data_IF_131913304827
#
_entry.id   IF_131913304827
#
_cell.length_a   1.000
_cell.length_b   1.000
_cell.length_c   1.000
_cell.angle_alpha   90.00
_cell.angle_beta   90.00
_cell.angle_gamma   90.00
#
_symmetry.space_group_name_H-M   'P 1'
#
loop_
_entity.id
_entity.type
_entity.pdbx_description
1 polymer ?
#
# COMPACT_ATOMS: atom_id res chain seq x y z
N UNK A 1 25.54 -29.63 -17.86
CA UNK A 1 25.09 -29.45 -17.09
C UNK A 1 25.54 -29.40 -15.81
N UNK A 2 25.46 -27.97 -15.32
CA UNK A 2 26.37 -27.93 -14.08
C UNK A 2 25.61 -26.46 -13.21
N UNK A 3 25.10 -26.42 -12.75
CA UNK A 3 24.64 -25.84 -11.31
C UNK A 3 24.81 -23.95 -11.85
N UNK A 4 23.31 -23.54 -11.62
CA UNK A 4 22.81 -22.58 -11.37
C UNK A 4 21.88 -22.10 -10.04
N UNK A 5 21.67 -23.05 -9.27
CA UNK A 5 21.34 -22.85 -8.06
C UNK A 5 21.85 -22.26 -7.36
N UNK A 6 22.96 -21.95 -6.97
CA UNK A 6 23.38 -21.48 -5.61
C UNK A 6 23.16 -19.73 -5.44
N UNK A 7 22.93 -19.35 -6.50
CA UNK A 7 22.85 -17.77 -6.12
C UNK A 7 21.70 -17.47 -5.87
N UNK A 8 19.92 -17.78 -5.55
CA UNK A 8 19.42 -17.13 -5.27
C UNK A 8 18.93 -17.62 -3.67
N UNK A 9 19.57 -18.62 -3.03
CA UNK A 9 19.83 -19.08 -2.06
C UNK A 9 20.85 -18.42 -0.95
N UNK A 10 21.85 -17.67 -1.44
CA UNK A 10 22.91 -16.17 -0.86
C UNK A 10 22.43 -15.22 -0.44
N UNK A 11 21.34 -14.36 -1.56
CA UNK A 11 20.28 -13.38 -1.58
C UNK A 11 19.70 -13.23 -0.50
N UNK A 12 18.60 -14.73 0.13
CA UNK A 12 17.34 -14.80 1.26
C UNK A 12 18.09 -14.69 2.28
N UNK A 13 19.50 -15.08 2.06
CA UNK A 13 19.90 -14.92 3.56
C UNK A 13 20.67 -13.66 4.07
N UNK A 14 20.33 -12.47 3.79
CA UNK A 14 20.98 -11.28 3.82
C UNK A 14 20.12 -10.52 4.21
N UNK A 15 18.39 -10.75 4.82
CA UNK A 15 17.81 -10.14 5.21
C UNK A 15 17.78 -10.89 6.70
N UNK A 16 18.44 -10.42 7.33
CA UNK A 16 18.64 -10.32 9.02
C UNK A 16 17.00 -10.57 9.60
N UNK A 17 17.17 -11.72 10.36
CA UNK A 17 15.82 -12.61 11.00
C UNK A 17 15.68 -11.68 11.83
N UNK A 18 15.52 -10.62 12.39
CA UNK A 18 15.61 -9.85 13.84
C UNK A 18 14.88 -11.29 14.91
N UNK A 19 15.49 -11.53 15.64
CA UNK A 19 15.23 -12.46 16.98
C UNK A 19 13.77 -12.28 17.03
N UNK A 20 13.00 -13.40 17.59
CA UNK A 20 11.66 -13.02 18.46
C UNK A 20 11.89 -12.02 19.43
N UNK A 21 13.08 -12.67 20.22
CA UNK A 21 13.15 -11.43 21.54
C UNK A 21 13.72 -10.73 21.41
N UNK A 22 14.53 -10.07 20.31
CA UNK A 22 14.88 -8.78 19.89
C UNK A 22 13.89 -8.07 19.22
N UNK A 23 12.42 -8.59 18.84
CA UNK A 23 11.70 -7.69 18.58
C UNK A 23 10.54 -7.70 19.56
N UNK A 24 10.36 -8.27 20.61
CA UNK A 24 9.76 -7.87 22.00
C UNK A 24 10.52 -6.99 22.38
N UNK A 25 11.84 -6.85 22.84
CA UNK A 25 12.70 -5.81 23.78
C UNK A 25 12.12 -4.56 22.89
N UNK A 26 12.82 -4.42 21.44
CA UNK A 26 12.40 -3.37 20.80
C UNK A 26 10.48 -2.78 21.02
N UNK A 27 9.51 -3.46 20.81
CA UNK A 27 8.45 -3.41 21.29
C UNK A 27 8.16 -2.90 22.83
N UNK A 28 8.72 -3.28 23.69
CA UNK A 28 8.86 -2.65 25.14
C UNK A 28 9.83 -1.30 25.59
N UNK A 29 10.16 -1.51 24.39
CA UNK A 29 11.37 -0.05 24.75
C UNK A 29 10.62 1.20 24.03
N UNK A 30 10.03 0.67 22.97
CA UNK A 30 9.11 2.00 22.08
C UNK A 30 8.14 2.07 22.80
N UNK A 31 7.08 1.27 23.32
CA UNK A 31 6.49 1.58 24.42
C UNK A 31 6.71 2.57 25.28
N UNK A 32 7.44 2.08 26.05
CA UNK A 32 8.09 2.98 27.35
C UNK A 32 8.27 4.31 26.83
N UNK A 33 9.15 4.87 25.65
CA UNK A 33 9.19 5.94 24.94
C UNK A 33 8.09 6.26 24.61
N UNK A 34 7.15 6.00 24.25
CA UNK A 34 5.41 6.87 23.86
C UNK A 34 5.09 7.10 25.13
N UNK A 35 5.16 6.39 26.09
CA UNK A 35 4.47 6.78 27.40
C UNK A 35 5.21 8.00 28.25
N UNK A 36 6.48 8.04 28.06
CA UNK A 36 7.27 9.12 28.77
C UNK A 36 6.75 10.25 27.78
N UNK A 37 6.83 9.98 26.68
CA UNK A 37 6.35 11.43 25.62
C UNK A 37 4.60 12.09 26.27
N UNK A 38 3.85 11.03 25.68
CA UNK A 38 2.30 11.05 26.36
C UNK A 38 2.76 11.45 27.61
N UNK A 39 2.94 11.24 28.81
CA UNK A 39 3.25 11.44 30.20
C UNK A 39 4.07 13.00 30.09
N UNK A 40 4.71 13.21 29.39
CA UNK A 40 5.53 14.84 29.51
C UNK A 40 4.48 16.13 28.94
N UNK A 41 4.15 15.66 27.73
CA UNK A 41 2.78 16.39 27.25
C UNK A 41 1.34 16.75 28.37
N UNK A 42 0.87 15.60 29.02
CA UNK A 42 0.14 15.70 29.99
C UNK A 42 0.37 16.46 31.35
N UNK A 43 1.85 16.58 31.84
CA UNK A 43 2.30 17.40 32.72
C UNK A 43 2.44 18.60 32.25
N UNK A 44 2.90 19.27 31.36
CA UNK A 44 3.06 20.38 29.79
C UNK A 44 1.43 21.16 29.59
N UNK A 45 0.62 20.28 29.86
CA UNK A 45 -0.64 21.09 29.35
C UNK A 45 -1.22 21.11 30.75
N UNK A 46 -1.40 20.25 31.88
CA UNK A 46 -1.83 20.28 33.06
C UNK A 46 -2.72 19.41 32.87
N UNK A 47 -2.95 18.31 32.30
CA UNK A 47 -4.02 17.02 32.20
C UNK A 47 -3.99 16.49 33.08
N UNK A 48 -4.74 16.00 33.84
CA UNK A 48 -4.79 14.68 34.74
C UNK A 48 -5.04 13.58 34.26
N UNK A 49 -4.07 12.57 33.61
CA UNK A 49 -5.01 11.33 32.98
C UNK A 49 -5.75 10.86 34.15
N UNK A 50 -7.16 9.75 33.26
CA UNK A 50 -7.40 8.68 34.15
C UNK A 50 -7.01 7.85 34.71
N UNK A 51 -7.72 7.14 36.09
CA UNK A 51 -6.98 6.02 36.43
C UNK A 51 -6.99 4.46 35.50
N UNK A 52 -6.15 4.03 35.38
CA UNK A 52 -5.72 2.59 34.86
C UNK A 52 -7.29 2.00 34.28
N UNK A 53 -7.66 1.28 33.53
CA UNK A 53 -8.98 0.90 32.92
C UNK A 53 -9.46 -0.53 33.60
N UNK A 54 -10.19 -0.65 34.12
CA UNK A 54 -10.19 -1.96 34.66
C UNK A 54 -10.34 -3.22 34.27
N UNK A 55 -10.00 -4.47 34.66
CA UNK A 55 -10.32 -5.57 33.01
C UNK A 55 -11.42 -5.67 32.00
N UNK A 56 -12.34 -5.34 32.58
CA UNK A 56 -13.46 -5.06 31.68
C UNK A 56 -13.76 -4.57 30.69
N UNK A 57 -13.20 -2.96 31.31
CA UNK A 57 -12.91 -2.14 29.91
C UNK A 57 -12.31 -2.10 29.23
N UNK A 58 -10.53 -2.68 29.42
CA UNK A 58 -9.65 -3.16 29.26
C UNK A 58 -9.84 -4.08 28.29
N UNK A 59 -10.82 -4.84 28.26
CA UNK A 59 -11.17 -6.45 27.47
C UNK A 59 -12.08 -5.64 26.23
N UNK A 60 -12.78 -4.98 26.32
CA UNK A 60 -14.43 -4.38 25.80
C UNK A 60 -12.98 -3.75 24.47
N UNK A 61 -12.08 -2.80 25.19
CA UNK A 61 -11.09 -1.86 24.23
C UNK A 61 -10.08 -2.90 23.45
N UNK A 62 -9.61 -4.05 24.05
CA UNK A 62 -9.06 -4.65 22.96
C UNK A 62 -9.64 -5.48 22.25
N UNK A 63 -10.41 -6.20 22.48
CA UNK A 63 -11.69 -6.46 21.16
C UNK A 63 -11.92 -5.58 20.19
N UNK A 64 -12.61 -4.64 20.48
CA UNK A 64 -12.77 -3.68 19.72
C UNK A 64 -11.40 -3.06 18.70
N UNK A 65 -10.47 -2.70 19.09
CA UNK A 65 -9.50 -2.29 18.89
C UNK A 65 -8.55 -3.21 17.65
N UNK A 66 -8.69 -4.81 18.51
CA UNK A 66 -7.58 -5.69 17.63
C UNK A 66 -8.60 -6.19 16.26
N UNK A 67 -9.86 -6.74 16.77
CA UNK A 67 -10.53 -7.50 15.68
C UNK A 67 -11.81 -6.89 15.37
N UNK A 68 -12.31 -5.20 16.17
CA UNK A 68 -13.43 -4.67 15.52
C UNK A 68 -14.84 -5.36 15.91
N UNK A 69 -14.93 -6.34 16.88
CA UNK A 69 -15.98 -6.84 17.89
C UNK A 69 -15.99 -6.58 19.45
N UNK A 70 -17.36 -7.08 20.03
CA UNK A 70 -16.76 -7.31 21.34
C UNK A 70 -16.32 -8.79 21.93
N UNK A 71 -16.03 -9.09 22.47
CA UNK A 71 -16.26 -10.33 23.19
C UNK A 71 -17.37 -11.34 23.54
N UNK A 72 -17.66 -12.06 23.30
CA UNK A 72 -18.41 -13.18 23.54
C UNK A 72 -18.74 -13.29 25.04
N UNK A 73 -19.98 -13.35 25.38
CA UNK A 73 -20.08 -14.14 26.82
C UNK A 73 -18.96 -15.32 27.68
N UNK A 74 -18.44 -16.01 26.56
CA UNK A 74 -17.58 -16.99 26.89
C UNK A 74 -16.00 -16.64 26.92
N UNK A 75 -15.90 -15.35 26.27
CA UNK A 75 -14.60 -15.11 26.02
C UNK A 75 -14.97 -13.97 27.26
N UNK A 76 -15.72 -13.67 27.74
CA UNK A 76 -15.85 -11.91 28.39
C UNK A 76 -15.30 -13.07 30.02
N UNK A 77 -16.27 -14.12 30.07
CA UNK A 77 -16.38 -15.20 31.53
C UNK A 77 -14.69 -15.23 31.66
N UNK A 78 -14.22 -16.20 30.60
CA UNK A 78 -13.07 -16.58 30.47
C UNK A 78 -11.80 -15.43 31.09
N UNK A 79 -12.18 -14.48 30.53
CA UNK A 79 -11.13 -13.35 30.45
C UNK A 79 -11.01 -12.94 31.94
N UNK A 80 -12.06 -12.34 32.51
CA UNK A 80 -12.42 -11.95 34.14
C UNK A 80 -12.49 -12.85 35.17
N UNK A 81 -12.77 -14.12 34.99
CA UNK A 81 -12.13 -15.26 35.67
C UNK A 81 -10.59 -15.70 35.83
N UNK A 82 -9.64 -15.30 34.99
CA UNK A 82 -8.08 -15.48 35.01
C UNK A 82 -7.90 -15.13 35.69
N UNK A 83 -6.89 -15.97 36.46
CA UNK A 83 -6.02 -14.80 37.83
C UNK A 83 -4.74 -14.27 37.43
N UNK A 84 -4.62 -14.72 35.67
CA UNK A 84 -3.21 -14.45 35.33
C UNK A 84 -2.73 -13.30 35.67
N UNK A 85 -1.04 -12.88 36.29
CA UNK A 85 -0.60 -11.42 35.85
C UNK A 85 -0.35 -10.96 34.94
N UNK A 86 -0.54 -11.74 33.86
CA UNK A 86 0.11 -11.67 32.51
C UNK A 86 -1.31 -11.37 31.62
N UNK A 87 -2.91 -11.71 32.06
CA UNK A 87 -3.68 -11.96 31.41
C UNK A 87 -4.21 -11.09 30.02
N UNK A 88 -4.13 -9.98 30.60
CA UNK A 88 -3.75 -8.24 29.81
C UNK A 88 -2.96 -9.22 28.46
N UNK A 89 -1.71 -9.22 28.90
CA UNK A 89 -0.56 -9.27 27.58
C UNK A 89 -1.02 -10.27 26.85
N UNK A 90 -1.59 -11.75 27.45
CA UNK A 90 -2.10 -12.70 26.47
C UNK A 90 -3.25 -12.53 25.71
N UNK A 91 -4.01 -11.89 26.01
CA UNK A 91 -5.31 -11.29 25.39
C UNK A 91 -4.96 -10.72 24.17
N UNK A 92 -4.33 -9.93 24.38
CA UNK A 92 -3.62 -9.30 23.22
C UNK A 92 -2.75 -9.96 22.30
N UNK A 93 -2.33 -10.97 22.70
CA UNK A 93 -1.03 -11.86 22.13
C UNK A 93 -2.08 -12.73 20.74
N UNK A 94 -3.25 -12.97 21.66
CA UNK A 94 -4.50 -14.25 21.06
C UNK A 94 -5.32 -13.44 20.64
N UNK A 95 -5.13 -12.11 20.49
CA UNK A 95 -6.22 -11.14 19.43
C UNK A 95 -5.65 -11.04 18.33
N UNK A 96 -4.21 -10.60 18.63
CA UNK A 96 -3.72 -10.72 17.18
C UNK A 96 -2.93 -11.34 16.32
N UNK A 97 -3.13 -12.83 16.75
CA UNK A 97 -2.59 -13.92 16.12
C UNK A 97 -4.16 -14.33 15.90
N UNK A 98 -5.22 -13.69 15.86
CA UNK A 98 -6.27 -14.31 15.41
C UNK A 98 -6.91 -14.28 13.80
N UNK A 99 -7.84 -15.00 13.40
CA UNK A 99 -8.61 -14.81 12.02
C UNK A 99 -9.14 -13.54 11.90
N UNK A 100 -9.54 -13.34 13.03
CA UNK A 100 -10.40 -11.79 13.43
C UNK A 100 -9.73 -10.81 13.33
N UNK A 101 -8.26 -10.60 13.75
CA UNK A 101 -7.38 -9.53 13.11
C UNK A 101 -7.41 -9.23 11.95
N UNK A 102 -6.47 -10.26 11.30
CA UNK A 102 -6.75 -10.57 9.84
C UNK A 102 -7.72 -9.78 9.20
N UNK A 103 -9.12 -10.22 9.13
CA UNK A 103 -10.12 -9.50 8.68
C UNK A 103 -10.31 -8.22 8.83
N UNK A 104 -10.24 -7.84 10.14
CA UNK A 104 -10.37 -6.71 10.73
C UNK A 104 -9.28 -5.54 10.24
N UNK A 105 -8.20 -5.89 10.11
CA UNK A 105 -7.21 -4.98 9.49
C UNK A 105 -7.34 -5.33 7.95
N UNK A 106 -7.53 -6.60 7.31
CA UNK A 106 -7.72 -6.55 5.91
C UNK A 106 -8.92 -5.11 5.33
N UNK A 107 -9.92 -5.19 6.08
CA UNK A 107 -10.93 -4.06 5.83
C UNK A 107 -10.42 -2.71 5.88
N UNK A 108 -9.61 -2.29 7.07
CA UNK A 108 -8.70 -1.02 7.02
C UNK A 108 -7.70 -0.76 5.51
N UNK A 109 -7.04 -1.90 5.07
CA UNK A 109 -6.11 -1.95 4.14
C UNK A 109 -6.91 -1.78 2.75
N UNK A 110 -7.88 -2.28 2.89
CA UNK A 110 -8.67 -2.50 1.70
C UNK A 110 -9.36 -1.09 1.19
N UNK A 111 -9.83 -0.75 2.17
CA UNK A 111 -10.60 1.05 2.10
C UNK A 111 -9.18 2.21 2.04
N UNK A 112 -7.98 1.98 2.74
CA UNK A 112 -6.81 2.95 2.47
C UNK A 112 -5.81 2.58 0.66
N UNK A 113 -6.37 1.05 0.46
CA UNK A 113 -5.70 0.46 -0.80
C UNK A 113 -6.89 0.88 -1.83
N UNK A 114 -8.17 1.21 -1.91
CA UNK A 114 -9.50 1.04 -2.46
C UNK A 114 -9.36 0.10 -3.25
N UNK A 115 -9.24 -1.13 -2.48
CA UNK A 115 -9.36 -2.73 -3.06
C UNK A 115 -10.66 -2.38 -3.22
N UNK A 116 -11.13 -3.68 -4.19
CA UNK A 116 -12.74 -3.60 -4.78
C UNK A 116 -12.67 -5.68 -5.18
N UNK A 117 -13.69 -6.20 -5.25
CA UNK A 117 -13.95 -7.48 -6.12
C UNK A 117 -13.78 -7.56 -7.39
N UNK A 118 -14.28 -6.62 -7.72
CA UNK A 118 -14.74 -5.97 -9.52
C UNK A 118 -13.49 -4.89 -9.71
N UNK A 119 -12.93 -5.01 -10.72
CA UNK A 119 -12.75 -4.15 -11.66
C UNK A 119 -13.50 -4.14 -12.74
N UNK A 120 -13.39 -2.60 -13.89
CA UNK A 120 -14.53 -2.54 -15.37
C UNK A 120 -14.10 -4.16 -15.94
N UNK A 121 -13.20 -4.69 -15.87
CA UNK A 121 -13.21 -5.42 -16.98
C UNK A 121 -12.37 -7.19 -16.34
N UNK A 122 -11.90 -7.20 -15.03
CA UNK A 122 -11.75 -8.49 -14.57
C UNK A 122 -11.73 -8.32 -13.20
N UNK A 123 -11.04 -9.38 -12.46
CA UNK A 123 -12.12 -9.72 -10.86
C UNK A 123 -10.38 -9.14 -10.71
N UNK A 124 -11.03 -8.45 -9.33
CA UNK A 124 -10.28 -7.73 -7.69
C UNK A 124 -9.78 -8.56 -7.10
N UNK A 125 -10.15 -9.95 -6.83
CA UNK A 125 -9.85 -11.16 -6.20
C UNK A 125 -8.44 -11.60 -5.85
N UNK A 126 -7.38 -11.72 -7.02
CA UNK A 126 -6.23 -11.51 -6.72
C UNK A 126 -5.44 -10.39 -6.15
N UNK A 127 -5.84 -9.31 -6.02
CA UNK A 127 -5.82 -8.07 -5.04
C UNK A 127 -6.13 -8.16 -3.99
N UNK A 128 -7.42 -8.47 -3.71
CA UNK A 128 -8.08 -9.00 -1.95
C UNK A 128 -6.96 -10.03 -1.64
N UNK A 129 -6.64 -10.91 -2.37
CA UNK A 129 -6.05 -12.19 -1.85
C UNK A 129 -4.78 -11.72 -1.78
N UNK A 130 -3.68 -10.85 -1.78
CA UNK A 130 -2.49 -10.50 -1.93
C UNK A 130 -2.73 -10.17 -0.97
N UNK A 131 -3.51 -8.93 -0.13
CA UNK A 131 -3.80 -7.98 0.76
C UNK A 131 -3.87 -8.79 1.85
N UNK A 132 -5.02 -9.82 1.97
CA UNK A 132 -4.75 -10.67 2.93
C UNK A 132 -3.61 -11.76 3.00
N UNK A 133 -3.40 -12.24 2.03
CA UNK A 133 -2.09 -13.37 2.52
C UNK A 133 -1.41 -12.31 3.19
N UNK A 134 -0.78 -10.93 2.47
CA UNK A 134 0.52 -10.15 3.28
C UNK A 134 0.03 -9.72 4.54
N UNK A 135 -1.44 -9.64 5.24
CA UNK A 135 -1.48 -9.16 6.59
C UNK A 135 -0.98 -10.65 7.42
N UNK A 136 -1.70 -11.61 6.74
CA UNK A 136 -1.83 -12.85 7.58
C UNK A 136 -0.34 -13.26 7.49
N UNK A 137 0.50 -13.31 6.95
CA UNK A 137 2.51 -13.58 6.88
C UNK A 137 2.55 -12.18 7.66
N UNK A 138 2.20 -11.36 8.13
CA UNK A 138 2.69 -10.03 8.77
C UNK A 138 3.73 -9.44 8.21
N UNK A 139 3.33 -9.43 6.60
CA UNK A 139 4.51 -8.45 5.66
C UNK A 139 4.93 -7.43 6.40
N UNK A 140 6.54 -6.72 6.38
CA UNK A 140 6.35 -5.65 6.74
C UNK A 140 5.86 -4.57 6.03
N UNK A 141 5.33 -3.60 6.78
CA UNK A 141 4.79 -2.56 5.70
C UNK A 141 5.97 -2.19 4.64
N UNK A 142 6.93 -2.23 4.76
CA UNK A 142 8.14 -1.41 4.12
C UNK A 142 7.90 -2.39 2.71
N UNK A 143 8.41 -3.59 2.69
CA UNK A 143 8.12 -4.43 1.96
C UNK A 143 6.62 -4.94 1.27
N UNK A 144 5.74 -4.43 1.80
CA UNK A 144 4.36 -4.41 1.25
C UNK A 144 4.08 -3.38 -0.02
N UNK A 145 4.47 -1.69 0.63
CA UNK A 145 4.52 -0.69 -0.29
C UNK A 145 5.45 -1.03 -1.14
N UNK A 146 7.07 -1.38 -1.16
CA UNK A 146 7.66 -1.80 -2.25
C UNK A 146 7.30 -2.43 -3.39
N UNK A 147 6.40 -3.61 -3.13
CA UNK A 147 5.90 -4.73 -3.65
C UNK A 147 4.50 -3.84 -4.78
N UNK A 148 3.84 -3.11 -4.01
CA UNK A 148 2.96 -3.04 -4.60
C UNK A 148 3.02 -1.37 -5.79
N UNK A 149 4.29 -0.95 -5.54
CA UNK A 149 4.46 0.08 -6.55
C UNK A 149 5.57 -0.49 -7.36
N UNK A 150 6.47 -1.56 -7.06
CA UNK A 150 7.10 -2.22 -8.08
C UNK A 150 6.75 -3.43 -8.93
N UNK A 151 5.25 -3.97 -8.53
CA UNK A 151 4.96 -4.98 -9.36
C UNK A 151 4.41 -5.06 -10.53
N UNK A 152 4.82 -6.14 -11.02
CA UNK A 152 4.63 -6.28 -12.58
C UNK A 152 4.07 -7.87 -12.98
N UNK A 153 4.09 -8.37 -14.53
CA UNK A 153 3.04 -9.03 -14.46
C UNK A 153 1.73 -9.59 -14.05
N UNK A 154 1.48 -10.90 -14.22
CA UNK A 154 -0.20 -11.47 -14.56
C UNK A 154 -1.12 -10.92 -13.05
N UNK A 155 -1.97 -10.39 -12.70
CA UNK A 155 -3.00 -10.33 -11.96
C UNK A 155 -2.69 -11.56 -10.99
N UNK A 156 -3.05 -13.11 -11.49
CA UNK A 156 -3.05 -14.56 -10.87
C UNK A 156 -1.90 -14.67 -10.57
N UNK A 157 -0.45 -14.46 -10.79
CA UNK A 157 0.76 -14.65 -10.09
C UNK A 157 0.97 -13.71 -9.90
N UNK A 158 1.25 -12.55 -9.67
CA UNK A 158 0.89 -11.26 -8.59
C UNK A 158 -0.21 -10.24 -8.18
N UNK A 159 -0.66 -10.63 -7.70
CA UNK A 159 -2.20 -9.89 -6.91
C UNK A 159 -1.57 -8.03 -6.85
N UNK A 160 0.06 -8.07 -6.28
CA UNK A 160 0.12 -6.51 -6.40
C UNK A 160 0.00 -5.50 -7.11
N UNK A 161 -0.40 -5.98 -8.72
CA UNK A 161 -0.66 -5.53 -9.51
C UNK A 161 -1.70 -5.10 -9.63
N UNK A 162 -2.88 -5.40 -9.34
CA UNK A 162 -4.40 -5.18 -8.97
C UNK A 162 -4.04 -3.55 -8.51
N UNK A 163 -3.22 -2.89 -7.80
CA UNK A 163 -3.04 -1.45 -7.49
C UNK A 163 -2.76 -0.41 -8.48
N UNK A 164 -2.02 -0.91 -9.44
CA UNK A 164 -2.45 -0.26 -10.58
C UNK A 164 -3.35 -0.31 -11.68
N UNK A 165 -3.96 -1.80 -11.99
CA UNK A 165 -5.17 -2.10 -12.85
C UNK A 165 -6.26 -1.37 -12.44
N UNK A 166 -6.62 -1.27 -10.84
CA UNK A 166 -8.42 -0.67 -10.09
C UNK A 166 -7.86 1.18 -11.10
N UNK A 167 -6.91 1.47 -11.31
CA UNK A 167 -6.90 2.81 -12.01
C UNK A 167 -6.63 2.89 -13.35
N UNK A 168 -6.91 1.63 -14.29
CA UNK A 168 -7.31 1.12 -15.53
C UNK A 168 -6.51 2.23 -16.48
N UNK A 169 -5.48 2.18 -16.29
CA UNK A 169 -4.12 3.41 -17.37
C UNK A 169 -4.29 4.81 -16.66
N UNK A 170 -5.57 5.15 -15.80
CA UNK A 170 -5.51 6.68 -15.20
C UNK A 170 -4.01 7.40 -14.33
N UNK A 171 -2.76 6.86 -14.76
CA UNK A 171 -1.37 6.74 -13.88
C UNK A 171 -1.43 8.08 -12.84
N UNK A 172 -1.73 9.13 -13.66
CA UNK A 172 -1.83 10.85 -12.74
C UNK A 172 -2.64 10.61 -11.23
N UNK A 173 -4.03 9.91 -11.89
CA UNK A 173 -4.48 9.72 -10.40
C UNK A 173 -4.42 8.74 -9.43
N UNK A 174 -3.76 7.76 -9.97
CA UNK A 174 -2.65 6.52 -9.21
C UNK A 174 -1.72 7.17 -8.36
N UNK A 175 -0.41 8.08 -9.26
CA UNK A 175 0.52 8.59 -8.51
C UNK A 175 -0.02 9.66 -7.55
N UNK A 176 -1.33 10.61 -7.63
CA UNK A 176 -1.89 11.56 -6.75
C UNK A 176 -2.48 10.27 -5.42
N UNK A 177 -3.29 9.42 -5.86
CA UNK A 177 -3.52 8.54 -4.43
C UNK A 177 -2.26 8.35 -4.13
N UNK A 178 -0.86 7.50 -4.96
CA UNK A 178 -0.25 7.10 -4.32
C UNK A 178 0.45 8.11 -3.13
N UNK A 179 1.00 9.02 -3.16
CA UNK A 179 1.04 10.43 -2.55
C UNK A 179 0.12 10.61 -1.22
N UNK A 180 -1.04 10.82 -1.69
CA UNK A 180 -2.41 10.60 -0.61
C UNK A 180 -2.15 9.46 0.67
N UNK A 181 -1.94 8.46 0.20
CA UNK A 181 -2.16 7.10 0.76
C UNK A 181 -0.90 7.28 1.53
N UNK A 182 0.65 7.07 1.14
CA UNK A 182 1.79 6.74 1.70
C UNK A 182 2.65 8.15 2.28
N UNK A 183 2.63 9.10 1.65
CA UNK A 183 3.38 10.52 2.21
C UNK A 183 2.51 11.57 2.48
N UNK A 184 0.70 10.94 3.19
CA UNK A 184 -0.20 12.31 3.21
C UNK A 184 -0.18 13.44 2.55
N UNK A 185 -0.02 12.97 1.70
CA UNK A 185 -0.18 14.60 0.73
C UNK A 185 -0.67 14.67 -0.30
N UNK A 186 -1.57 15.67 -0.14
CA UNK A 186 -3.09 15.73 -1.51
C UNK A 186 -1.78 16.71 -2.42
N UNK A 187 -1.64 16.39 -3.99
CA UNK A 187 -0.94 16.63 -4.90
C UNK A 187 -1.87 16.60 -6.31
N UNK A 188 -2.97 16.19 -6.37
CA UNK A 188 -3.71 15.91 -7.31
C UNK A 188 -4.15 17.88 -7.89
N UNK A 189 -4.29 18.55 -7.24
CA UNK A 189 -4.74 20.28 -7.46
C UNK A 189 -3.38 20.32 -8.44
N UNK A 190 -2.25 19.92 -8.43
CA UNK A 190 -0.95 20.26 -9.32
C UNK A 190 -1.08 19.64 -10.50
N UNK A 191 -1.86 19.04 -10.91
CA UNK A 191 -2.11 18.35 -12.10
C UNK A 191 -2.64 19.19 -13.06
N UNK A 192 -3.46 20.24 -12.71
CA UNK A 192 -3.84 21.37 -13.54
C UNK A 192 -3.05 22.71 -13.65
N UNK A 193 -2.92 23.07 -12.16
CA UNK A 193 -1.63 24.01 -12.13
C UNK A 193 -1.38 24.19 -10.96
N UNK A 194 -0.88 25.24 -10.64
CA UNK A 194 0.48 25.68 -9.04
C UNK A 194 -0.76 24.87 -8.19
N UNK A 195 -0.63 24.42 -6.92
CA UNK A 195 -1.21 24.34 -5.77
C UNK A 195 -1.61 25.65 -4.91
N UNK A 196 -3.13 25.81 -5.01
CA UNK A 196 -3.64 27.19 -4.55
C UNK A 196 -3.10 27.52 -3.36
N UNK A 197 -3.26 26.52 -2.35
CA UNK A 197 -2.88 26.39 -0.49
C UNK A 197 -1.92 25.90 -0.07
N UNK A 198 -0.70 25.34 -1.27
CA UNK A 198 0.24 24.22 -0.86
C UNK A 198 1.50 24.65 -1.76
N UNK A 199 2.64 24.32 -1.60
CA UNK A 199 3.77 24.85 -2.16
C UNK A 199 4.12 23.90 -3.18
N UNK A 200 3.21 22.86 -3.98
CA UNK A 200 3.38 21.82 -4.60
C UNK A 200 3.06 22.86 -6.02
N UNK A 201 4.02 22.66 -6.93
CA UNK A 201 4.11 23.17 -8.07
C UNK A 201 3.38 22.45 -9.48
N UNK A 202 2.79 22.37 -10.27
CA UNK A 202 2.40 21.76 -11.61
C UNK A 202 3.81 20.87 -12.00
N UNK A 203 4.65 21.34 -11.84
CA UNK A 203 6.01 20.51 -12.41
C UNK A 203 6.68 19.43 -11.43
N UNK A 204 6.54 19.81 -10.07
CA UNK A 204 6.34 18.59 -9.39
C UNK A 204 5.18 17.68 -9.39
N UNK A 205 4.39 17.72 -9.87
CA UNK A 205 2.99 16.83 -9.91
C UNK A 205 3.69 15.84 -10.93
N UNK A 206 4.31 16.52 -12.52
CA UNK A 206 4.70 15.95 -13.47
C UNK A 206 5.83 15.03 -13.44
N UNK A 207 7.18 15.73 -12.55
CA UNK A 207 8.02 14.86 -12.18
C UNK A 207 7.59 13.55 -11.68
N UNK A 208 7.05 13.83 -10.62
CA UNK A 208 6.33 12.54 -9.76
C UNK A 208 5.92 11.49 -10.75
N UNK A 209 4.73 12.08 -11.45
CA UNK A 209 3.83 10.94 -12.69
C UNK A 209 4.96 10.32 -13.64
N UNK A 210 6.21 10.91 -13.94
CA UNK A 210 7.06 10.24 -14.71
C UNK A 210 7.73 8.95 -14.45
N UNK A 211 7.47 8.94 -12.75
CA UNK A 211 8.13 7.76 -12.10
C UNK A 211 7.22 6.26 -12.99
N UNK A 212 6.01 6.45 -13.20
CA UNK A 212 4.98 5.76 -13.27
C UNK A 212 4.58 6.15 -15.18
N UNK A 213 4.66 6.83 -15.44
CA UNK A 213 4.52 7.07 -17.05
C UNK A 213 4.75 5.87 -17.67
N UNK A 214 4.31 5.12 -18.01
CA UNK A 214 5.05 3.85 -18.98
C UNK A 214 4.66 2.61 -18.51
N UNK A 215 3.69 2.49 -17.67
CA UNK A 215 2.88 1.53 -17.21
C UNK A 215 1.81 1.10 -18.22
N UNK A 216 1.76 -0.08 -18.57
CA UNK A 216 1.23 -0.65 -19.59
C UNK A 216 -0.19 -1.55 -19.20
N UNK A 217 -1.02 -1.33 -19.01
CA UNK A 217 -2.21 -3.05 -18.88
C UNK A 217 -2.65 -3.34 -20.12
N UNK A 218 -2.04 -5.04 -20.40
CA UNK A 218 -2.33 -5.73 -21.35
C UNK A 218 -2.92 -7.09 -20.92
N UNK A 219 -4.14 -7.15 -21.72
CA UNK A 219 -4.83 -8.28 -21.55
C UNK A 219 -4.24 -9.50 -21.95
N UNK A 220 -4.65 -10.46 -21.33
CA UNK A 220 -3.92 -11.83 -21.39
C UNK A 220 -4.34 -12.28 -22.85
N UNK A 221 -3.21 -13.35 -23.31
CA UNK A 221 -3.60 -14.01 -25.15
C UNK A 221 -5.06 -14.32 -25.03
N UNK A 222 -5.48 -15.18 -23.92
CA UNK A 222 -6.49 -15.89 -24.23
C UNK A 222 -7.54 -14.67 -23.95
N UNK A 223 -7.60 -13.67 -23.53
CA UNK A 223 -8.19 -12.49 -23.23
C UNK A 223 -8.95 -12.24 -25.01
N UNK A 224 -8.11 -11.64 -25.54
CA UNK A 224 -7.58 -11.50 -26.61
C UNK A 224 -8.41 -12.65 -27.87
N UNK A 225 -7.81 -14.06 -27.57
CA UNK A 225 -8.70 -14.38 -28.57
C UNK A 225 -10.33 -14.89 -28.03
N UNK A 226 -10.50 -14.58 -27.06
CA UNK A 226 -12.10 -14.50 -26.78
C UNK A 226 -12.75 -13.23 -26.94
N UNK A 227 -12.16 -12.45 -27.05
CA UNK A 227 -12.95 -11.28 -27.93
C UNK A 227 -13.02 -11.11 -29.30
N UNK A 228 -11.98 -11.80 -30.20
CA UNK A 228 -11.89 -12.18 -31.72
C UNK A 228 -13.06 -12.59 -31.55
N UNK A 229 -13.66 -13.70 -31.16
CA UNK A 229 -14.82 -14.40 -31.67
C UNK A 229 -16.32 -14.08 -30.52
N UNK A 230 -16.19 -12.77 -30.70
CA UNK A 230 -17.27 -12.12 -29.92
C UNK A 230 -18.58 -11.61 -31.41
N UNK A 231 -17.58 -11.84 -32.32
CA UNK A 231 -18.73 -12.11 -33.69
C UNK A 231 -19.15 -13.50 -33.87
N UNK A 232 -20.05 -14.05 -32.78
CA UNK A 232 -20.84 -15.19 -33.42
C UNK A 232 -22.39 -14.91 -33.47
N UNK A 233 -22.72 -14.63 -34.59
CA UNK A 233 -24.04 -14.51 -35.08
C UNK A 233 -24.41 -15.78 -34.90
N UNK A 234 -25.45 -15.41 -33.66
CA UNK A 234 -26.09 -17.12 -33.68
C UNK A 234 -26.22 -17.97 -32.61
N UNK A 235 -25.20 -17.17 -31.22
CA UNK A 235 -25.07 -18.36 -30.38
C UNK A 235 -25.93 -17.55 -29.40
N UNK A 236 -26.85 -18.60 -28.60
CA UNK A 236 -28.33 -18.73 -27.62
C UNK A 236 -27.35 -17.25 -26.67
N UNK A 237 -28.48 -16.77 -26.15
CA UNK A 237 -28.06 -16.03 -24.38
C UNK A 237 -27.55 -16.61 -23.84
N UNK A 238 -28.36 -17.69 -23.45
CA UNK A 238 -27.62 -18.74 -22.40
C UNK A 238 -25.18 -18.70 -22.46
N UNK A 239 -25.17 -19.03 -23.84
CA UNK A 239 -23.88 -19.36 -23.92
C UNK A 239 -23.29 -17.93 -24.08
N UNK A 240 -23.73 -16.48 -24.23
CA UNK A 240 -22.99 -15.39 -24.18
C UNK A 240 -22.69 -15.26 -23.02
N UNK A 241 -23.69 -15.64 -21.83
CA UNK A 241 -23.57 -15.33 -20.50
C UNK A 241 -22.59 -16.50 -19.93
N UNK A 242 -22.81 -17.85 -20.53
CA UNK A 242 -21.53 -18.22 -19.80
C UNK A 242 -20.04 -17.87 -20.16
N UNK A 243 -19.83 -17.07 -21.76
CA UNK A 243 -18.73 -16.99 -22.25
C UNK A 243 -18.22 -16.05 -21.22
N UNK A 244 -19.01 -14.70 -21.36
CA UNK A 244 -18.84 -13.51 -20.39
C UNK A 244 -18.37 -13.87 -18.53
N UNK A 245 -18.99 -15.23 -18.13
CA UNK A 245 -18.50 -15.52 -16.65
C UNK A 245 -17.62 -15.98 -16.97
N UNK A 246 -17.29 -17.05 -17.89
CA UNK A 246 -15.16 -17.37 -18.13
C UNK A 246 -14.34 -16.43 -18.56
N UNK A 247 -15.27 -15.86 -19.53
CA UNK A 247 -13.95 -14.15 -19.46
C UNK A 247 -13.40 -13.37 -18.57
N UNK A 248 -15.00 -13.33 -17.28
CA UNK A 248 -14.06 -12.33 -15.90
C UNK A 248 -13.39 -13.67 -15.20
N UNK A 249 -14.06 -14.66 -15.24
CA UNK A 249 -13.08 -16.08 -14.54
C UNK A 249 -11.50 -15.87 -14.80
N UNK A 250 -11.11 -15.41 -16.47
CA UNK A 250 -10.26 -16.31 -17.16
C UNK A 250 -9.29 -14.34 -17.79
N UNK A 251 -9.95 -13.38 -17.55
CA UNK A 251 -9.34 -11.87 -17.94
C UNK A 251 -8.40 -12.12 -17.04
N UNK A 252 -7.04 -12.19 -17.37
CA UNK A 252 -5.84 -12.38 -16.46
C UNK A 252 -5.62 -10.18 -17.19
N UNK A 253 -5.23 -9.37 -16.53
CA UNK A 253 -4.48 -8.15 -16.52
C UNK A 253 -3.13 -8.35 -16.17
N UNK A 254 -2.21 -8.00 -17.12
CA UNK A 254 -1.23 -8.21 -16.68
C UNK A 254 -0.61 -6.84 -16.62
N UNK A 255 0.60 -5.90 -15.93
CA UNK A 255 1.35 -4.75 -15.40
C UNK A 255 2.80 -4.76 -16.61
N UNK A 256 2.58 -4.04 -17.47
CA UNK A 256 3.81 -4.00 -18.46
C UNK A 256 4.41 -2.88 -18.34
N UNK A 257 6.01 -2.53 -17.89
CA UNK A 257 6.48 -1.40 -17.63
C UNK A 257 7.28 -1.01 -18.58
N UNK A 258 6.80 -0.29 -19.82
CA UNK A 258 7.76 0.50 -20.75
C UNK A 258 8.76 1.79 -20.91
N UNK A 259 8.49 1.72 -19.64
CA UNK A 259 8.31 3.58 -18.85
C UNK A 259 10.41 3.77 -19.11
N UNK A 260 10.52 5.21 -19.27
CA UNK A 260 11.88 5.51 -19.30
C UNK A 260 11.74 6.28 -18.18
N UNK A 261 11.22 6.77 -17.78
CA UNK A 261 10.77 7.68 -16.13
C UNK A 261 10.77 8.93 -16.88
N UNK A 262 10.19 9.43 -17.87
CA UNK A 262 9.60 10.52 -18.61
C UNK A 262 8.28 11.10 -18.68
N UNK A 263 7.90 12.09 -18.88
CA UNK A 263 6.21 12.58 -19.05
C UNK A 263 6.48 13.95 -19.84
N UNK A 264 5.80 14.12 -20.60
CA UNK A 264 5.29 15.34 -21.59
C UNK A 264 4.70 16.64 -20.22
N UNK A 265 4.93 17.82 -20.42
CA UNK A 265 3.66 18.93 -19.58
C UNK A 265 3.07 18.82 -20.50
N UNK A 266 1.44 19.43 -19.86
CA UNK A 266 0.18 19.71 -20.56
C UNK A 266 0.83 20.49 -21.88
N UNK A 267 0.02 20.76 -23.13
CA UNK A 267 -0.20 21.47 -23.72
C UNK A 267 -0.15 23.18 -23.40
N UNK A 268 -0.86 23.53 -22.33
CA UNK A 268 -1.66 25.02 -21.80
C UNK A 268 -0.38 25.24 -20.98
N UNK A 269 0.50 24.57 -20.53
CA UNK A 269 1.62 24.45 -19.31
C UNK A 269 2.17 26.05 -19.51
N UNK A 270 1.55 26.75 -18.25
CA UNK A 270 1.90 28.31 -18.62
C UNK A 270 3.03 28.86 -17.05
N UNK A 271 3.79 28.10 -16.74
CA UNK A 271 4.46 28.21 -15.90
C UNK A 271 6.25 28.80 -16.43
N UNK A 272 7.15 29.37 -16.12
CA UNK A 272 8.41 29.91 -16.13
C UNK A 272 9.44 28.79 -15.92
N UNK A 273 9.08 27.58 -15.60
CA UNK A 273 10.18 26.25 -14.63
C UNK A 273 9.77 25.15 -16.42
N UNK A 274 9.04 25.54 -17.17
CA UNK A 274 8.73 24.96 -18.43
C UNK A 274 8.34 25.72 -19.56
N UNK A 275 8.61 24.49 -20.61
CA UNK A 275 7.40 24.76 -21.98
C UNK A 275 6.28 23.77 -21.94
N UNK A 276 5.12 24.79 -22.98
CA UNK A 276 4.25 23.73 -23.45
C UNK A 276 5.11 22.55 -23.65
N UNK A 277 4.33 20.84 -23.73
CA UNK A 277 4.86 19.95 -24.39
C UNK A 277 6.46 19.45 -24.13
N UNK A 278 7.16 20.09 -23.17
CA UNK A 278 8.32 19.76 -23.02
C UNK A 278 8.63 18.30 -22.11
N UNK A 279 9.54 17.31 -22.40
CA UNK A 279 9.65 16.37 -21.96
C UNK A 279 10.31 16.55 -20.58
N UNK A 280 9.84 15.80 -19.24
CA UNK A 280 10.14 16.03 -18.62
C UNK A 280 10.40 14.85 -17.20
N UNK A 281 11.75 14.37 -16.87
CA UNK A 281 12.40 13.73 -16.33
C UNK A 281 11.85 13.42 -14.63
N UNK A 282 11.17 12.00 -14.54
CA UNK A 282 11.06 11.94 -12.86
C UNK A 282 11.58 12.60 -11.84
N UNK A 283 11.18 12.91 -10.82
CA UNK A 283 12.43 13.77 -9.49
C UNK A 283 11.07 13.14 -8.84
N UNK A 284 11.53 12.96 -7.68
CA UNK A 284 10.89 12.67 -6.29
C UNK A 284 10.74 14.21 -5.86
N UNK A 285 9.60 14.06 -4.21
CA UNK A 285 9.55 15.39 -3.86
C UNK A 285 10.69 15.95 -3.15
N UNK A 286 11.58 17.34 -3.15
CA UNK A 286 12.72 17.35 -2.49
C UNK A 286 12.28 17.56 -0.67
N UNK A 287 10.88 18.21 -0.21
CA UNK A 287 10.91 18.25 1.18
C UNK A 287 10.76 16.71 1.68
N UNK A 288 10.85 15.60 1.16
CA UNK A 288 10.89 14.28 1.80
C UNK A 288 11.90 13.63 1.73
N UNK A 289 12.70 14.03 1.88
CA UNK A 289 14.66 13.57 1.69
C UNK A 289 15.47 13.99 0.75
N UNK A 290 15.95 12.96 0.82
CA UNK A 290 17.17 12.97 -0.83
C UNK A 290 16.28 12.62 -2.14
N UNK A 291 16.34 13.90 -2.59
CA UNK A 291 15.64 13.60 -3.91
C UNK A 291 16.48 12.16 -4.98
N UNK A 292 15.41 11.98 -5.51
CA UNK A 292 16.03 10.88 -6.91
C UNK A 292 15.27 11.46 -7.99
N UNK A 293 16.32 11.53 -8.80
CA UNK A 293 16.10 12.33 -10.43
C UNK A 293 16.31 10.90 -11.62
N UNK A 294 15.75 10.80 -12.58
CA UNK A 294 15.35 10.26 -13.73
C UNK A 294 15.84 11.32 -15.19
N UNK A 295 16.96 11.20 -15.71
CA UNK A 295 17.38 12.19 -16.63
C UNK A 295 16.64 11.85 -17.96
N UNK A 296 16.08 12.84 -18.62
CA UNK A 296 15.49 12.76 -20.25
C UNK A 296 16.73 12.50 -20.98
N UNK A 297 17.49 12.81 -20.97
CA UNK A 297 18.78 12.33 -21.59
C UNK A 297 19.32 10.64 -21.49
N UNK A 298 19.00 10.08 -20.20
CA UNK A 298 18.87 8.75 -19.91
C UNK A 298 18.06 8.19 -21.04
N UNK A 299 19.69 7.07 -21.84
CA UNK A 299 19.22 5.87 -22.41
C UNK A 299 19.33 4.63 -21.78
N UNK A 300 18.57 4.70 -20.67
CA UNK A 300 18.08 3.71 -19.76
C UNK A 300 17.05 3.18 -20.76
N UNK A 301 17.39 1.60 -21.25
CA UNK A 301 17.24 0.80 -22.08
C UNK A 301 16.36 -0.11 -21.25
N UNK A 302 16.27 -0.26 -19.54
CA UNK A 302 15.81 -0.58 -19.30
C UNK A 302 14.22 -0.43 -18.31
N UNK A 303 13.28 -0.90 -19.25
CA UNK A 303 11.96 -0.48 -18.90
C UNK A 303 11.49 -0.64 -16.93
N UNK A 304 10.87 -0.30 -16.56
CA UNK A 304 11.03 -0.23 -14.81
C UNK A 304 11.27 0.28 -14.19
N UNK A 305 12.74 0.30 -14.27
CA UNK A 305 13.83 0.74 -13.32
C UNK A 305 13.94 2.49 -13.11
N UNK A 306 12.91 3.13 -13.49
CA UNK A 306 12.21 4.30 -12.97
C UNK A 306 11.42 4.11 -11.31
N UNK A 307 10.33 3.07 -11.94
CA UNK A 307 9.33 3.20 -11.08
C UNK A 307 9.93 1.78 -9.39
N UNK A 308 10.92 1.30 -10.09
CA UNK A 308 11.80 0.60 -8.88
C UNK A 308 12.44 1.71 -8.23
N UNK A 309 13.57 2.48 -8.43
CA UNK A 309 14.08 3.74 -7.73
C UNK A 309 12.91 4.96 -7.33
N UNK A 310 11.35 4.98 -7.73
CA UNK A 310 10.52 5.40 -6.94
C UNK A 310 10.00 4.56 -5.77
N UNK A 311 9.70 3.22 -6.07
CA UNK A 311 9.71 2.61 -4.73
C UNK A 311 10.81 2.22 -3.26
N UNK A 312 12.28 2.37 -4.23
CA UNK A 312 13.24 2.32 -3.10
C UNK A 312 13.14 4.08 -2.32
N UNK A 313 12.81 4.85 -2.94
CA UNK A 313 12.64 6.08 -2.46
C UNK A 313 11.93 6.58 -1.32
N UNK A 314 10.24 5.86 -1.92
CA UNK A 314 9.25 6.26 -1.04
C UNK A 314 9.34 5.24 -0.10
N UNK A 315 9.57 4.25 0.21
CA UNK A 315 9.92 3.56 1.63
C UNK A 315 11.60 3.28 2.01
N UNK A 316 12.32 4.73 1.41
CA UNK A 316 14.10 4.65 2.32
C UNK A 316 13.61 5.58 3.62
N UNK A 317 14.86 5.03 4.92
CA UNK A 317 14.63 5.37 5.70
C UNK A 317 14.97 7.35 5.61
N UNK A 318 15.37 7.56 4.24
CA UNK A 318 15.67 8.52 4.49
C UNK A 318 14.27 9.84 3.86
N UNK A 319 14.00 8.70 3.59
CA UNK A 319 11.99 9.25 3.78
C UNK A 319 11.08 9.58 4.74
N UNK A 320 11.21 10.35 5.89
CA UNK A 320 10.70 9.98 7.32
C UNK A 320 9.22 10.31 6.90
N UNK A 321 8.43 10.86 6.09
CA UNK A 321 7.06 11.38 5.81
C UNK A 321 6.81 9.86 5.30
N UNK A 322 7.36 8.94 5.17
CA UNK A 322 6.85 7.08 4.78
C UNK A 322 5.93 6.62 5.90
N UNK A 323 7.24 7.31 7.12
CA UNK A 323 7.21 6.17 8.13
C UNK A 323 6.43 6.97 9.33
N UNK A 324 6.09 8.49 9.03
CA UNK A 324 5.03 9.25 10.04
C UNK A 324 3.93 9.34 9.52
N UNK A 325 3.60 9.06 8.43
CA UNK A 325 2.21 8.87 8.16
C UNK A 325 2.00 7.67 8.40
N UNK A 326 2.24 6.79 8.18
CA UNK A 326 1.71 5.17 8.49
C UNK A 326 1.94 5.46 10.29
N UNK A 327 2.87 5.32 11.13
CA UNK A 327 2.71 5.44 12.59
C UNK A 327 1.64 6.72 13.02
N UNK A 328 1.14 7.82 12.28
CA UNK A 328 0.03 8.45 12.46
C UNK A 328 -1.08 8.02 12.32
N UNK A 329 -1.25 7.11 11.17
CA UNK A 329 -2.53 6.41 11.20
C UNK A 329 -3.03 5.16 12.09
N UNK A 330 -1.79 4.32 12.42
CA UNK A 330 -2.04 3.50 13.77
C UNK A 330 -2.15 4.45 14.76
N UNK A 331 -1.89 5.48 15.09
CA UNK A 331 -2.09 6.31 16.62
C UNK A 331 -3.13 6.63 16.44
N UNK A 332 -3.73 7.12 15.68
CA UNK A 332 -5.40 7.55 14.88
C UNK A 332 -6.18 6.51 15.22
N UNK A 333 -6.38 5.39 14.78
CA UNK A 333 -6.99 3.85 14.85
C UNK A 333 -6.83 3.44 16.55
N UNK A 334 -5.75 3.50 17.05
CA UNK A 334 -5.83 2.89 18.15
C UNK A 334 -6.68 3.90 19.42
N UNK A 335 -5.84 5.41 19.20
CA UNK A 335 -6.04 6.45 19.84
C UNK A 335 -7.40 7.23 19.67
N UNK A 336 -8.09 7.36 18.76
CA UNK A 336 -8.99 8.01 17.89
C UNK A 336 -8.94 9.25 17.56
N UNK A 337 -7.19 10.05 17.64
CA UNK A 337 -6.80 11.04 17.38
C UNK A 337 -5.57 10.80 16.89
N UNK A 338 -5.08 11.74 15.70
CA UNK A 338 -3.40 11.41 15.32
C UNK A 338 -3.46 12.57 14.92
#
# INVERSE_FOLDING_TARGET
MLSCTSSLAQLAKRSGSVSKSQSADFQIQASKKIDRLVGADFRRKQIRPLGKANDAEFMRRAYLNAIGRIPSYEEAVSFLNDESPDKRNNLIDSLLGSYGYNMHMFNWWADLLRATDEFEDTSGAPYIKWIKDSIAENKSYKSMVHELISATGGGWQNGAVGYYVRDQGMLKDNMANTTRIFLGTRIECAQCHNHPFDSWKQMDFYQMAAFTNGIKTAKSHLSNYLEDKEDMDGVSRDLRDVSRLIRYAVYDFSIQDTGTGTIRLPKDYKYRDGDPGERVGAKSLSQFGKTVKVSTRSKSTDPGKSRVKFADWLVSPDNPRFTKVIANRMWKRVMATG
#
